data_IF_868971305392
#
_entry.id   IF_868971305392
#
_cell.length_a   1.000
_cell.length_b   1.000
_cell.length_c   1.000
_cell.angle_alpha   90.00
_cell.angle_beta   90.00
_cell.angle_gamma   90.00
#
_symmetry.space_group_name_H-M   'P 1'
#
loop_
_entity.id
_entity.type
_entity.pdbx_description
1 polymer ?
#
# COMPACT_ATOMS: atom_id res chain seq x y z
N UNK A 1 9.38 8.04 6.68
CA UNK A 1 8.92 6.38 6.57
C UNK A 1 9.39 5.79 5.69
N UNK A 2 10.21 4.66 5.54
CA UNK A 2 10.45 3.63 4.58
C UNK A 2 10.30 2.17 4.96
N UNK A 3 9.63 1.48 3.95
CA UNK A 3 9.83 0.04 4.08
C UNK A 3 11.21 -0.33 4.71
N UNK A 4 10.95 -1.29 5.86
CA UNK A 4 12.58 -2.37 6.05
C UNK A 4 12.94 -3.57 5.16
N UNK A 5 14.08 -3.74 5.28
CA UNK A 5 14.42 -5.14 4.58
C UNK A 5 14.50 -6.12 5.52
N UNK A 6 13.76 -7.15 4.80
CA UNK A 6 13.14 -8.54 5.72
C UNK A 6 14.40 -9.01 5.98
N UNK A 7 15.36 -9.00 5.72
CA UNK A 7 17.16 -9.89 5.75
C UNK A 7 17.86 -9.07 6.65
N UNK A 8 18.01 -7.78 7.05
CA UNK A 8 18.60 -7.32 7.61
C UNK A 8 18.21 -6.02 8.19
N UNK A 9 16.56 -5.66 8.16
CA UNK A 9 15.83 -4.93 9.08
C UNK A 9 16.31 -3.09 9.23
N UNK A 10 17.49 -2.91 8.01
CA UNK A 10 18.19 -1.87 7.64
C UNK A 10 16.65 -0.97 6.73
N UNK A 11 16.86 0.02 6.95
CA UNK A 11 16.07 0.58 5.61
C UNK A 11 16.32 0.75 4.55
N UNK A 12 14.99 0.53 3.20
CA UNK A 12 14.64 0.48 2.26
C UNK A 12 14.71 1.83 1.46
N UNK A 13 15.90 2.15 0.39
CA UNK A 13 15.52 2.99 -0.45
C UNK A 13 15.05 2.64 -1.84
N UNK A 14 14.26 3.26 -2.38
CA UNK A 14 13.43 3.02 -3.77
C UNK A 14 14.52 3.59 -4.68
N UNK A 15 15.03 2.69 -5.61
CA UNK A 15 15.92 2.99 -7.06
C UNK A 15 14.38 3.10 -8.17
N UNK A 16 14.91 3.08 -9.24
CA UNK A 16 13.86 3.06 -10.50
C UNK A 16 12.67 2.27 -10.21
N UNK A 17 13.90 0.55 -10.35
CA UNK A 17 12.91 -0.10 -10.61
C UNK A 17 12.96 -1.50 -9.60
N UNK A 18 14.15 -1.28 -8.62
CA UNK A 18 14.31 -1.98 -7.31
C UNK A 18 13.98 -1.05 -5.45
N UNK A 19 13.67 -1.91 -4.61
CA UNK A 19 14.08 -1.22 -3.42
C UNK A 19 15.79 -2.01 -2.89
N UNK A 20 16.28 -1.32 -2.33
CA UNK A 20 17.98 -1.72 -2.31
C UNK A 20 17.89 -1.22 -0.38
N UNK A 21 18.64 -1.92 0.31
CA UNK A 21 19.42 -1.77 1.19
C UNK A 21 20.91 -1.41 1.74
N UNK A 22 21.29 -0.67 2.31
CA UNK A 22 22.58 -0.38 2.43
C UNK A 22 23.64 -1.98 2.33
N UNK A 23 22.75 -3.12 3.12
CA UNK A 23 23.52 -4.24 3.07
C UNK A 23 23.36 -4.62 1.79
N UNK A 24 23.21 -4.18 0.63
CA UNK A 24 23.00 -4.87 -1.18
C UNK A 24 22.03 -5.66 -1.18
N UNK A 25 21.28 -6.14 -0.22
CA UNK A 25 19.61 -6.42 -0.55
C UNK A 25 18.93 -6.05 -1.45
N UNK A 26 18.44 -6.49 -2.44
CA UNK A 26 17.51 -5.91 -3.54
C UNK A 26 16.19 -6.72 -3.53
N UNK A 27 15.18 -6.05 -3.34
CA UNK A 27 14.14 -6.52 -4.18
C UNK A 27 13.32 -5.83 -5.24
N UNK A 28 13.16 -6.12 -6.07
CA UNK A 28 12.19 -6.02 -7.44
C UNK A 28 10.64 -5.44 -7.43
N UNK A 29 10.66 -4.38 -8.15
CA UNK A 29 9.52 -3.64 -8.24
C UNK A 29 8.86 -4.60 -9.34
N UNK A 30 7.22 -5.56 -8.97
CA UNK A 30 6.69 -6.35 -9.35
C UNK A 30 5.99 -4.94 -10.76
N UNK A 31 5.85 -5.71 -12.33
CA UNK A 31 5.24 -4.90 -13.32
C UNK A 31 3.95 -4.12 -12.78
N UNK A 32 3.34 -4.55 -11.36
CA UNK A 32 1.89 -3.82 -11.02
C UNK A 32 2.48 -2.90 -10.10
N UNK A 33 3.21 -2.69 -9.71
CA UNK A 33 3.95 -1.23 -8.97
C UNK A 33 4.20 -1.68 -7.51
N UNK A 34 4.15 -2.92 -6.73
CA UNK A 34 4.58 -3.25 -5.53
C UNK A 34 5.74 -3.78 -5.52
N UNK A 35 6.38 -3.72 -4.09
CA UNK A 35 7.30 -4.59 -4.06
C UNK A 35 6.88 -6.12 -3.00
N UNK A 36 7.78 -7.03 -3.37
CA UNK A 36 7.29 -8.84 -2.53
C UNK A 36 8.69 -8.39 -1.36
N UNK A 37 8.22 -8.42 -0.09
CA UNK A 37 8.90 -8.36 0.92
C UNK A 37 8.69 -9.44 1.75
N UNK A 38 7.45 -10.45 1.24
CA UNK A 38 7.67 -11.71 2.04
C UNK A 38 8.64 -12.35 2.03
N UNK A 39 9.36 -13.47 2.69
CA UNK A 39 10.54 -14.03 2.32
C UNK A 39 10.08 -15.69 2.22
N UNK A 40 10.04 -16.42 1.34
CA UNK A 40 10.33 -17.80 0.38
C UNK A 40 10.27 -18.53 2.15
N UNK A 41 11.15 -18.66 3.10
CA UNK A 41 11.08 -19.32 3.86
C UNK A 41 9.78 -19.30 4.89
N UNK A 42 9.18 -18.03 4.90
CA UNK A 42 8.08 -18.22 5.80
C UNK A 42 7.14 -18.78 5.91
N UNK A 43 6.89 -19.54 4.25
CA UNK A 43 5.35 -19.97 4.01
C UNK A 43 5.36 -21.34 3.96
N UNK A 44 5.62 -22.12 5.20
CA UNK A 44 4.55 -23.45 4.30
C UNK A 44 3.47 -23.30 4.15
N UNK A 45 3.46 -23.24 3.22
CA UNK A 45 2.64 -24.18 2.07
C UNK A 45 1.21 -23.13 2.48
N UNK A 46 0.42 -22.48 3.24
CA UNK A 46 -0.67 -21.51 3.07
C UNK A 46 -0.31 -20.08 2.34
N UNK A 47 -1.88 -19.89 1.41
CA UNK A 47 -1.74 -19.03 0.89
C UNK A 47 -2.17 -17.83 2.35
N UNK A 48 -1.47 -16.85 2.32
CA UNK A 48 -2.01 -15.43 2.86
C UNK A 48 -2.30 -14.59 2.60
N UNK A 49 -3.70 -13.67 2.94
CA UNK A 49 -4.13 -12.93 3.05
C UNK A 49 -5.64 -13.36 2.46
N UNK A 50 -6.45 -12.79 1.56
CA UNK A 50 -7.82 -12.83 0.72
C UNK A 50 -6.80 -13.45 -1.02
N UNK A 51 -7.99 -14.64 -0.97
CA UNK A 51 -7.76 -14.80 -2.20
C UNK A 51 -8.54 -14.04 -3.51
N UNK A 52 -8.24 -14.43 -4.66
CA UNK A 52 -8.89 -13.70 -6.06
C UNK A 52 -10.69 -13.35 -6.21
N UNK A 53 -11.01 -14.64 -5.68
CA UNK A 53 -12.50 -14.57 -5.21
C UNK A 53 -13.08 -13.45 -4.37
N UNK A 54 -12.11 -13.65 -3.07
CA UNK A 54 -12.46 -12.80 -2.16
C UNK A 54 -12.45 -11.00 -2.51
N UNK A 55 -11.22 -11.12 -3.13
CA UNK A 55 -11.05 -9.62 -3.43
C UNK A 55 -11.64 -8.87 -4.68
N UNK A 56 -11.98 -9.76 -5.74
CA UNK A 56 -13.01 -9.68 -6.46
C UNK A 56 -13.97 -9.06 -6.13
N UNK A 57 -15.20 -9.94 -5.25
CA UNK A 57 -16.20 -10.16 -4.29
C UNK A 57 -16.29 -8.45 -3.79
N UNK A 58 -15.23 -8.20 -2.61
CA UNK A 58 -15.13 -6.96 -2.41
C UNK A 58 -14.84 -5.66 -3.23
N UNK A 59 -14.28 -5.88 -4.30
CA UNK A 59 -13.89 -4.79 -5.41
C UNK A 59 -15.61 -4.39 -5.67
N UNK A 60 -16.48 -5.41 -6.12
CA UNK A 60 -16.96 -5.23 -6.84
C UNK A 60 -18.44 -4.49 -6.11
N UNK A 61 -18.18 -4.68 -4.10
CA UNK A 61 -19.04 -4.29 -3.37
C UNK A 61 -18.96 -2.60 -3.38
N UNK A 62 -17.29 -2.25 -3.54
CA UNK A 62 -16.92 -1.17 -2.80
C UNK A 62 -17.56 -0.16 -4.00
N UNK A 63 -17.10 -0.73 -5.48
CA UNK A 63 -17.63 0.02 -6.62
C UNK A 63 -18.88 0.49 -6.55
N UNK A 64 -19.80 -0.52 -5.58
CA UNK A 64 -21.22 0.15 -5.61
C UNK A 64 -21.62 1.32 -4.93
N UNK A 65 -20.67 1.99 -4.29
CA UNK A 65 -20.28 3.12 -3.75
C UNK A 65 -21.08 3.42 -2.17
N UNK A 66 -21.65 1.78 -1.20
CA UNK A 66 -22.12 1.54 -0.14
C UNK A 66 -21.20 2.51 0.72
N UNK A 67 -19.48 1.77 0.72
CA UNK A 67 -18.73 2.41 1.59
C UNK A 67 -18.31 4.20 1.28
N UNK A 68 -18.32 4.98 0.58
CA UNK A 68 -18.13 6.14 0.16
C UNK A 68 -18.34 6.99 1.47
N UNK A 69 -19.38 7.00 2.11
CA UNK A 69 -19.29 7.83 2.97
C UNK A 69 -18.44 7.57 4.58
N UNK A 70 -18.59 6.24 4.73
CA UNK A 70 -17.53 5.64 5.14
C UNK A 70 -15.95 6.59 5.24
N UNK A 71 -15.83 6.31 4.13
CA UNK A 71 -14.42 6.74 3.17
C UNK A 71 -14.24 8.02 3.43
N UNK A 72 -15.52 8.84 3.51
CA UNK A 72 -15.40 10.47 3.68
C UNK A 72 -15.43 10.87 4.86
N UNK A 73 -15.88 9.73 6.19
CA UNK A 73 -15.38 10.05 7.42
C UNK A 73 -14.35 9.92 7.80
N UNK A 74 -13.97 8.70 7.31
CA UNK A 74 -12.36 8.48 7.95
C UNK A 74 -11.50 9.40 7.29
N UNK A 75 -11.10 9.75 6.19
CA UNK A 75 -10.83 10.86 5.45
C UNK A 75 -10.83 12.27 6.06
N UNK A 76 -12.14 13.05 6.29
CA UNK A 76 -12.13 14.04 7.54
C UNK A 76 -11.46 13.31 8.51
N UNK A 77 -11.61 12.56 9.62
CA UNK A 77 -10.54 12.43 10.76
C UNK A 77 -9.70 12.31 10.59
N UNK A 78 -8.88 11.98 9.56
CA UNK A 78 -7.51 11.52 9.69
C UNK A 78 -6.70 13.27 8.75
N UNK A 79 -7.73 13.90 8.28
CA UNK A 79 -6.96 15.20 7.58
C UNK A 79 -6.88 16.81 8.57
N UNK A 80 -7.67 15.91 9.32
CA UNK A 80 -8.52 17.34 10.62
C UNK A 80 -7.23 17.78 11.07
N UNK A 81 -5.59 16.55 11.78
CA UNK A 81 -4.73 16.84 12.14
C UNK A 81 -3.64 16.58 11.68
N UNK A 82 -3.95 16.31 9.91
CA UNK A 82 -2.63 15.88 8.72
C UNK A 82 -1.22 17.27 9.20
N UNK A 83 -0.16 16.71 9.34
CA UNK A 83 1.19 17.04 9.47
C UNK A 83 1.25 17.47 7.77
N UNK A 84 1.80 18.71 7.51
CA UNK A 84 2.47 19.04 6.36
C UNK A 84 3.15 18.06 5.56
N UNK A 85 4.26 17.13 5.82
CA UNK A 85 5.30 16.64 5.83
C UNK A 85 4.65 15.24 6.74
N UNK A 86 3.61 14.96 6.48
CA UNK A 86 3.13 13.58 7.02
C UNK A 86 2.98 12.53 6.36
N UNK A 87 3.34 11.33 7.07
CA UNK A 87 3.51 10.13 6.52
C UNK A 87 2.28 9.31 6.62
N UNK A 88 1.51 8.58 6.01
CA UNK A 88 0.28 7.92 6.05
C UNK A 88 0.60 6.10 5.64
N UNK A 89 0.22 5.54 6.77
CA UNK A 89 0.59 4.36 6.63
C UNK A 89 -0.85 3.12 6.55
N UNK A 90 -0.65 2.50 5.30
CA UNK A 90 -2.00 1.83 5.64
C UNK A 90 -1.39 0.34 5.68
N UNK A 91 -1.67 -0.22 6.83
CA UNK A 91 -1.68 -1.33 7.30
C UNK A 91 -2.85 -2.49 6.98
N UNK A 92 -2.93 -3.10 5.82
CA UNK A 92 -4.10 -3.57 5.16
C UNK A 92 -4.71 -3.39 4.29
N UNK A 93 -3.85 -2.47 3.44
CA UNK A 93 -4.36 -1.61 2.06
C UNK A 93 -4.96 -2.31 1.32
N UNK A 94 -5.11 -3.45 0.96
CA UNK A 94 -5.54 -4.60 -0.15
C UNK A 94 -5.59 -3.63 -1.34
N UNK A 95 -7.21 -3.51 -2.10
CA UNK A 95 -6.53 -3.25 -3.54
C UNK A 95 -5.93 -1.38 -3.47
N UNK A 96 -6.28 -0.27 -2.55
CA UNK A 96 -5.94 0.73 -1.70
C UNK A 96 -7.18 1.17 -2.37
N UNK A 97 -8.30 1.03 -2.26
CA UNK A 97 -9.71 2.08 -2.23
C UNK A 97 -10.04 2.76 -1.70
N UNK A 98 -9.28 3.20 -0.07
CA UNK A 98 -9.68 3.43 1.00
C UNK A 98 -8.23 5.11 0.73
N UNK A 99 -6.81 4.18 0.91
CA UNK A 99 -5.71 4.52 0.25
C UNK A 99 -5.28 5.56 -0.55
N UNK A 100 -5.37 5.19 -1.60
CA UNK A 100 -5.61 6.16 -3.05
C UNK A 100 -6.66 7.03 -3.38
N UNK A 101 -7.73 7.53 -2.50
CA UNK A 101 -8.48 8.37 -2.62
C UNK A 101 -8.09 9.38 -1.00
N UNK A 102 -7.38 8.88 -0.13
CA UNK A 102 -6.93 9.41 1.24
C UNK A 102 -5.39 10.60 0.59
N UNK A 103 -4.94 9.68 -0.73
CA UNK A 103 -3.87 10.47 -1.22
C UNK A 103 -3.50 11.72 -1.96
N UNK A 104 -4.80 11.24 -2.49
CA UNK A 104 -5.57 12.25 -3.90
C UNK A 104 -6.18 13.65 -3.41
N UNK A 105 -7.15 12.84 -2.31
CA UNK A 105 -7.23 14.04 -1.37
C UNK A 105 -6.38 15.25 -0.68
N UNK A 106 -5.53 14.63 -0.01
CA UNK A 106 -4.52 14.86 0.77
C UNK A 106 -3.49 15.81 -0.36
N UNK A 107 -3.37 15.39 -1.27
CA UNK A 107 -2.52 16.00 -2.59
C UNK A 107 -3.46 17.38 -3.28
N UNK A 108 -4.88 17.47 -3.35
CA UNK A 108 -5.37 18.53 -3.61
C UNK A 108 -5.82 19.65 -2.52
N UNK A 109 -5.64 19.13 -1.26
CA UNK A 109 -4.91 20.10 0.07
C UNK A 109 -4.39 20.90 -0.25
N UNK A 110 -3.06 20.25 -1.07
CA UNK A 110 -1.84 21.31 -1.24
C UNK A 110 -0.67 20.25 -0.29
N UNK A 111 -1.06 19.52 0.88
CA UNK A 111 -0.12 18.63 1.13
C UNK A 111 0.67 17.71 -0.02
N UNK A 112 1.35 17.33 0.32
CA UNK A 112 2.42 16.45 -0.23
C UNK A 112 2.79 15.15 0.26
N UNK A 113 2.01 14.40 0.96
CA UNK A 113 2.56 13.39 1.63
C UNK A 113 3.53 12.18 1.23
N UNK A 114 4.13 11.75 2.16
CA UNK A 114 4.23 10.18 1.88
C UNK A 114 3.28 9.25 2.06
N UNK A 115 2.87 8.28 0.97
CA UNK A 115 1.65 6.91 1.70
C UNK A 115 2.68 5.62 1.16
N UNK A 116 2.30 5.22 2.53
CA UNK A 116 2.50 3.66 2.08
C UNK A 116 1.62 2.74 2.32
N UNK A 117 1.15 1.52 1.62
CA UNK A 117 0.63 0.70 1.76
C UNK A 117 0.91 -0.76 1.84
N UNK A 118 0.17 -1.42 2.72
CA UNK A 118 0.86 -3.19 3.04
C UNK A 118 0.22 -3.90 3.02
N UNK A 119 -0.26 -5.07 2.57
CA UNK A 119 -1.15 -5.91 2.49
C UNK A 119 -0.31 -7.43 2.25
N UNK A 120 -0.44 -8.28 2.91
CA UNK A 120 -0.41 -9.69 2.63
C UNK A 120 -0.79 -10.31 1.58
N UNK A 121 -1.94 -9.53 0.65
CA UNK A 121 -2.71 -10.14 -0.49
C UNK A 121 -1.31 -9.80 -1.78
N UNK A 122 -1.11 -10.42 -2.30
CA UNK A 122 -0.34 -9.82 -3.36
C UNK A 122 -1.39 -9.61 -4.62
N UNK A 123 -2.47 -10.16 -4.22
CA UNK A 123 -3.51 -10.48 -5.40
C UNK A 123 -4.44 -8.87 -5.24
N UNK A 124 -4.57 -8.56 -3.70
CA UNK A 124 -5.28 -6.89 -3.63
C UNK A 124 -4.12 -6.03 -3.85
N UNK A 125 -2.96 -6.31 -3.87
CA UNK A 125 -1.95 -5.09 -4.22
C UNK A 125 -1.85 -5.05 -5.70
N UNK A 126 -1.82 -6.23 -6.71
CA UNK A 126 -1.96 -6.40 -8.18
C UNK A 126 -3.08 -5.60 -8.39
N UNK A 127 -4.53 -5.58 -8.15
CA UNK A 127 -5.37 -4.49 -8.02
C UNK A 127 -5.57 -2.72 -8.64
N UNK A 128 -4.54 -2.66 -7.09
CA UNK A 128 -4.11 -1.29 -7.21
C UNK A 128 -4.01 -0.68 -8.23
N UNK A 129 -4.59 0.75 -8.53
CA UNK A 129 -3.92 1.73 -9.83
C UNK A 129 -2.20 1.80 -9.40
N UNK A 130 -1.77 1.51 -10.34
CA UNK A 130 -0.37 1.58 -10.51
C UNK A 130 -0.04 2.90 -9.96
N UNK A 131 -0.40 3.80 -10.72
CA UNK A 131 0.24 5.39 -10.64
C UNK A 131 -0.82 5.91 -9.34
N UNK A 132 -1.05 4.88 -8.21
CA UNK A 132 -1.97 5.91 -7.35
C UNK A 132 -0.86 6.73 -6.06
N UNK A 133 0.07 7.47 -6.42
CA UNK A 133 1.04 7.64 -5.51
C UNK A 133 1.59 6.88 -4.31
N UNK A 134 0.86 5.72 -4.21
CA UNK A 134 0.88 4.75 -2.87
C UNK A 134 2.02 4.23 -3.22
N UNK A 135 3.37 4.03 -2.71
CA UNK A 135 4.10 3.07 -2.40
C UNK A 135 3.53 1.84 -1.66
N UNK A 136 3.76 0.13 -2.27
CA UNK A 136 3.30 -0.43 -1.80
C UNK A 136 4.06 -1.98 -1.76
N UNK A 137 4.18 -2.10 -0.54
CA UNK A 137 4.70 -3.60 -0.14
C UNK A 137 3.72 -4.82 0.45
#
# INVERSE_FOLDING_TARGET
MSFRCPVCSQELKKEEKIWVCPQGHTFDIAAKGYVNLLMSNSSGAKRHGDDRLMINARRDFLSKGFYEPLREAVYDALSADFPRDGTLLDAGCGECWYTSYFKSRLDESGLEPQVLGVDISKYALEKAPKNCGVERA
#
